data_IF_749299848787
#
_entry.id   IF_749299848787
#
_cell.length_a   1.000
_cell.length_b   1.000
_cell.length_c   1.000
_cell.angle_alpha   90.00
_cell.angle_beta   90.00
_cell.angle_gamma   90.00
#
_symmetry.space_group_name_H-M   'P 1'
#
loop_
_entity.id
_entity.type
_entity.pdbx_description
1 polymer ?
#
# COMPACT_ATOMS: atom_id res chain seq x y z
N UNK A 1 -34.64 0.70 13.74
CA UNK A 1 -33.28 1.07 13.41
C UNK A 1 -32.99 0.52 11.62
N UNK A 2 -32.05 -0.90 12.44
CA UNK A 2 -32.22 -2.12 10.90
C UNK A 2 -32.90 -2.24 10.38
N UNK A 3 -34.25 -2.83 10.89
CA UNK A 3 -35.24 -2.82 10.43
C UNK A 3 -36.12 -1.68 9.62
N UNK A 4 -35.86 -0.57 10.04
CA UNK A 4 -36.18 0.67 9.53
C UNK A 4 -35.48 1.05 8.14
N UNK A 5 -34.17 0.48 8.19
CA UNK A 5 -33.63 0.64 7.39
C UNK A 5 -32.99 -0.02 5.78
N UNK A 6 -33.84 -1.58 6.02
CA UNK A 6 -34.54 -2.35 5.12
C UNK A 6 -32.93 -3.38 5.16
N UNK A 7 -32.18 -3.26 5.77
CA UNK A 7 -30.66 -4.07 6.18
C UNK A 7 -30.95 -5.07 7.19
N UNK A 8 -29.94 -5.86 7.03
CA UNK A 8 -29.64 -6.99 7.50
C UNK A 8 -28.42 -6.21 9.49
N UNK A 9 -29.69 -6.33 10.51
CA UNK A 9 -28.80 -5.97 11.42
C UNK A 9 -27.03 -6.47 11.40
N UNK A 10 -26.82 -7.68 10.98
CA UNK A 10 -25.44 -7.92 10.70
C UNK A 10 -24.37 -7.03 10.09
N UNK A 11 -24.95 -6.65 9.31
CA UNK A 11 -24.05 -5.39 8.09
C UNK A 11 -24.03 -4.31 8.88
N UNK A 12 -25.06 -4.17 9.73
CA UNK A 12 -24.82 -2.56 9.85
C UNK A 12 -24.22 -3.38 11.19
N UNK A 13 -23.80 -3.86 12.41
CA UNK A 13 -23.35 -4.45 13.15
C UNK A 13 -21.61 -4.49 12.72
N UNK A 14 -21.34 -4.84 11.50
CA UNK A 14 -20.05 -4.52 10.71
C UNK A 14 -19.62 -3.54 10.23
N UNK A 15 -20.36 -2.72 10.17
CA UNK A 15 -20.39 -1.28 9.48
C UNK A 15 -20.13 -0.35 10.58
N UNK A 16 -20.85 -0.52 11.54
CA UNK A 16 -20.27 0.11 12.93
C UNK A 16 -19.21 -0.63 13.55
N UNK A 17 -17.97 -2.01 13.35
CA UNK A 17 -17.39 -2.29 13.67
C UNK A 17 -16.35 -1.61 13.11
N UNK A 18 -16.32 -1.85 11.43
CA UNK A 18 -15.39 -1.14 10.84
C UNK A 18 -15.35 0.72 11.21
N UNK A 19 -16.32 0.98 11.44
CA UNK A 19 -16.28 2.71 11.42
C UNK A 19 -15.41 2.81 13.19
N UNK A 20 -15.58 1.98 14.36
CA UNK A 20 -14.81 2.02 15.13
C UNK A 20 -13.24 1.96 15.30
N UNK A 21 -12.83 1.17 14.25
CA UNK A 21 -11.61 0.70 13.86
C UNK A 21 -10.82 1.82 13.57
N UNK A 22 -11.45 2.54 12.40
CA UNK A 22 -10.95 3.31 11.39
C UNK A 22 -12.16 4.33 11.42
N UNK A 23 -12.52 5.29 11.66
CA UNK A 23 -13.35 6.35 11.52
C UNK A 23 -13.09 7.15 10.00
N UNK A 24 -11.86 7.71 9.80
CA UNK A 24 -11.31 8.15 8.62
C UNK A 24 -11.21 7.43 7.37
N UNK A 25 -10.68 6.11 7.41
CA UNK A 25 -11.15 5.18 6.14
C UNK A 25 -11.59 4.22 6.40
N UNK A 26 -13.22 3.69 7.10
CA UNK A 26 -13.76 2.90 7.61
C UNK A 26 -14.11 1.74 6.66
N UNK A 27 -14.57 2.16 4.87
CA UNK A 27 -14.83 1.40 3.87
C UNK A 27 -13.75 2.11 2.55
N UNK A 28 -12.58 0.99 2.38
CA UNK A 28 -11.99 0.80 1.16
C UNK A 28 -12.60 -0.29 0.45
N UNK A 29 -12.83 -0.01 -0.84
CA UNK A 29 -13.62 -0.22 -1.85
C UNK A 29 -12.68 -1.62 -2.13
N UNK A 30 -13.73 -2.72 -2.59
CA UNK A 30 -13.15 -3.97 -3.54
C UNK A 30 -11.86 -3.17 -4.23
N UNK A 31 -10.49 -3.89 -4.15
CA UNK A 31 -9.31 -4.12 -4.93
C UNK A 31 -8.36 -2.77 -4.90
N UNK A 32 -9.13 -1.99 -3.70
CA UNK A 32 -8.20 -0.35 -2.90
C UNK A 32 -7.60 -1.30 -1.85
N UNK A 33 -6.02 -0.82 -1.59
CA UNK A 33 -5.78 -0.71 0.02
C UNK A 33 -6.11 0.62 0.46
N UNK A 34 -6.40 0.49 2.01
CA UNK A 34 -6.15 1.98 2.95
C UNK A 34 -4.85 3.00 1.86
N UNK A 35 -4.97 4.01 2.56
CA UNK A 35 -4.14 5.21 2.06
C UNK A 35 -2.61 4.73 2.68
N UNK A 36 -2.66 4.15 3.69
CA UNK A 36 -1.72 3.80 4.66
C UNK A 36 -1.15 3.02 4.01
N UNK A 37 -1.28 1.74 4.10
CA UNK A 37 -1.15 0.54 2.85
C UNK A 37 -0.91 0.64 1.78
N UNK A 38 -1.64 1.52 0.93
CA UNK A 38 -1.01 2.32 -0.41
C UNK A 38 0.31 2.95 -0.61
N UNK A 39 0.82 3.34 0.62
CA UNK A 39 1.77 4.60 0.62
C UNK A 39 3.00 3.52 0.94
N UNK A 40 2.85 2.16 2.06
CA UNK A 40 3.90 1.62 2.33
C UNK A 40 4.08 0.72 0.63
N UNK A 41 2.75 0.58 0.16
CA UNK A 41 3.19 -0.23 -1.04
C UNK A 41 4.07 0.05 -2.52
N UNK A 42 3.70 1.47 -2.14
CA UNK A 42 4.44 2.75 -3.03
C UNK A 42 6.01 2.91 -2.63
N UNK A 43 6.51 3.01 -1.58
CA UNK A 43 7.75 2.83 -1.15
C UNK A 43 8.51 2.09 -1.42
N UNK A 44 7.96 0.49 -1.12
CA UNK A 44 8.37 -0.84 -1.15
C UNK A 44 8.73 -1.22 -3.34
N UNK A 45 8.17 -0.59 -3.25
CA UNK A 45 8.34 -0.59 -4.99
C UNK A 45 9.26 0.54 -5.28
N UNK A 46 9.33 1.79 -4.84
CA UNK A 46 10.32 2.63 -5.39
C UNK A 46 11.96 2.42 -4.33
N UNK A 47 11.72 2.00 -3.08
CA UNK A 47 13.17 1.15 -2.78
C UNK A 47 13.38 0.28 -3.64
N UNK A 48 12.81 -0.60 -4.29
CA UNK A 48 13.40 -2.17 -4.97
C UNK A 48 14.15 -1.29 -6.62
N UNK A 49 12.94 -0.40 -7.04
CA UNK A 49 13.47 0.12 -8.44
C UNK A 49 15.04 1.07 -7.93
N UNK A 50 15.30 1.56 -6.90
CA UNK A 50 16.32 2.42 -6.47
C UNK A 50 17.41 1.69 -6.14
N UNK A 51 17.03 0.32 -5.52
CA UNK A 51 18.05 -1.07 -5.14
C UNK A 51 18.33 -0.98 -7.09
N UNK A 52 17.87 -1.44 -8.03
CA UNK A 52 18.56 -2.20 -8.86
C UNK A 52 19.16 -1.11 -9.45
N UNK A 53 18.67 0.08 -9.65
CA UNK A 53 19.62 1.16 -10.29
C UNK A 53 20.76 1.32 -9.56
N UNK A 54 20.93 1.49 -8.39
CA UNK A 54 22.32 1.67 -7.94
C UNK A 54 23.02 -0.15 -7.89
N UNK A 55 22.89 -0.92 -8.04
CA UNK A 55 23.65 -2.01 -8.41
C UNK A 55 24.19 -2.25 -10.37
N UNK A 56 23.22 -1.46 -10.67
CA UNK A 56 23.86 -1.31 -12.14
C UNK A 56 24.82 -0.51 -12.02
N UNK A 57 24.28 0.97 -11.23
CA UNK A 57 25.98 2.11 -11.53
C UNK A 57 26.85 1.13 -10.80
N UNK A 58 26.61 0.43 -9.71
CA UNK A 58 27.89 0.01 -9.19
C UNK A 58 28.92 -0.72 -10.31
N UNK A 59 27.68 -1.62 -10.94
CA UNK A 59 28.45 -2.27 -11.72
C UNK A 59 29.27 -1.83 -13.18
N UNK A 60 28.89 -0.24 -13.53
CA UNK A 60 29.05 0.24 -14.40
C UNK A 60 30.60 1.07 -14.44
N UNK A 61 30.48 1.63 -12.80
CA UNK A 61 31.69 1.87 -12.30
C UNK A 61 32.72 1.27 -12.37
N UNK A 62 32.36 0.08 -11.15
CA UNK A 62 33.57 -1.14 -11.80
C UNK A 62 34.14 -1.58 -13.02
N UNK A 63 33.26 -1.43 -14.35
CA UNK A 63 33.55 -1.57 -15.31
C UNK A 63 34.77 -0.19 -16.08
N UNK A 64 34.53 0.94 -15.90
CA UNK A 64 35.18 1.94 -16.17
C UNK A 64 36.14 2.23 -15.70
N UNK A 65 36.36 1.82 -14.35
CA UNK A 65 37.28 2.07 -13.48
C UNK A 65 38.69 0.91 -13.54
N UNK A 66 38.08 -0.56 -13.89
CA UNK A 66 38.80 -1.96 -14.15
C UNK A 66 39.89 -1.51 -15.84
N UNK A 67 39.31 -0.72 -16.74
CA UNK A 67 39.30 -0.72 -17.97
C UNK A 67 40.52 0.77 -17.77
N UNK A 68 40.83 1.19 -16.83
CA UNK A 68 42.04 1.59 -16.73
C UNK A 68 43.52 1.08 -16.55
N UNK A 69 43.62 0.34 -17.41
CA UNK A 69 44.69 -0.44 -17.08
C UNK A 69 45.39 -1.25 -18.07
#
# INVERSE_FOLDING_TARGET
MARDLGISPKSLYGWIAKYREDPDHPFVGSGHLRPDAQAQRDLERENRRLREENEILKKAVRIFTHDRK
#
